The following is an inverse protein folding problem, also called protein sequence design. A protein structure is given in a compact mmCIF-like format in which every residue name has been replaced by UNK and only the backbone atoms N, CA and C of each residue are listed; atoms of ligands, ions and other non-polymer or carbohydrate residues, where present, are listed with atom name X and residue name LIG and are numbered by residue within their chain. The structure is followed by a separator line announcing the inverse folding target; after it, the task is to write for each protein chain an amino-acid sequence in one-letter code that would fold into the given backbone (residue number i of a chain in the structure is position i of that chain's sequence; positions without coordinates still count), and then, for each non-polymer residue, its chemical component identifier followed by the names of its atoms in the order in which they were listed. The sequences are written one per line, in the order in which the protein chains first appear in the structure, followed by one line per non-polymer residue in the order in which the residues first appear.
data_IF_948320997265
#
_entry.id   IF_948320997265
#
_cell.length_a   1.000
_cell.length_b   1.000
_cell.length_c   1.000
_cell.angle_alpha   90.00
_cell.angle_beta   90.00
_cell.angle_gamma   90.00
#
_symmetry.space_group_name_H-M   'P 1'
#
loop_
_entity.id
_entity.type
_entity.pdbx_description
1 polymer ?
#
# COMPACT_ATOMS: atom_id res chain seq x y z
N UNK A 1 -2.58 16.17 10.05
CA UNK A 1 -2.95 15.62 11.38
C UNK A 1 -1.67 16.98 12.06
N UNK A 2 -2.19 17.32 13.04
CA UNK A 2 -0.85 18.34 14.10
C UNK A 2 -0.22 17.47 14.53
N UNK A 3 -0.78 16.42 15.37
CA UNK A 3 -0.21 14.89 15.62
C UNK A 3 0.80 13.73 15.24
N UNK A 4 0.65 14.12 13.83
CA UNK A 4 1.49 13.00 12.85
C UNK A 4 2.68 13.18 12.90
N UNK A 5 3.76 12.45 12.33
CA UNK A 5 5.11 12.52 11.79
C UNK A 5 4.96 12.89 10.32
N UNK A 6 3.69 11.91 9.57
CA UNK A 6 3.47 12.44 8.46
C UNK A 6 2.36 12.03 8.10
N UNK A 7 1.27 12.94 7.51
CA UNK A 7 0.13 13.27 7.18
C UNK A 7 -0.17 13.16 5.75
N UNK A 8 -1.11 12.38 5.21
CA UNK A 8 -1.60 12.55 3.57
C UNK A 8 -2.79 12.40 3.24
N UNK A 9 -3.75 13.31 2.41
CA UNK A 9 -4.72 13.04 1.57
C UNK A 9 -4.45 12.66 0.23
N UNK A 10 -4.25 11.53 -0.18
CA UNK A 10 -4.88 11.05 -1.64
C UNK A 10 -6.13 10.73 -1.54
N UNK A 11 -6.63 10.61 -2.92
CA UNK A 11 -7.47 10.58 -3.44
C UNK A 11 -7.67 10.12 -5.08
N UNK A 12 -8.26 9.49 -5.77
CA UNK A 12 -8.72 9.17 -6.83
C UNK A 12 -10.19 9.00 -7.21
N UNK A 13 -10.67 9.35 -8.57
CA UNK A 13 -12.12 10.23 -8.60
C UNK A 13 -12.20 10.84 -7.22
N UNK A 14 -13.37 10.94 -6.86
CA UNK A 14 -14.08 11.18 -5.37
C UNK A 14 -13.86 10.58 -4.31
N UNK A 15 -13.28 9.07 -4.49
CA UNK A 15 -12.70 8.11 -2.95
C UNK A 15 -11.51 9.09 -2.80
N UNK A 16 -11.42 9.36 -1.44
CA UNK A 16 -10.37 9.96 -0.70
C UNK A 16 -10.34 9.19 0.54
N UNK A 17 -8.55 9.24 0.84
CA UNK A 17 -7.87 8.92 2.32
C UNK A 17 -7.02 9.77 2.92
N UNK A 18 -7.46 10.03 4.47
CA UNK A 18 -6.61 10.53 5.16
C UNK A 18 -5.66 9.51 5.44
N UNK A 19 -4.31 9.37 5.50
CA UNK A 19 -3.40 8.34 5.75
C UNK A 19 -2.23 9.18 6.60
N UNK A 20 -1.91 9.02 7.97
CA UNK A 20 -0.85 9.18 9.31
C UNK A 20 0.10 8.33 9.33
N UNK A 21 1.42 8.88 9.42
CA UNK A 21 2.45 7.80 9.88
C UNK A 21 3.14 8.23 11.16
N UNK A 22 3.13 7.38 12.18
CA UNK A 22 3.86 7.82 13.44
C UNK A 22 5.05 6.58 14.37
N UNK A 23 5.48 7.32 14.61
CA UNK A 23 6.92 5.93 15.09
C UNK A 23 7.15 6.38 17.01
N UNK A 24 7.39 5.51 18.04
CA UNK A 24 7.28 6.33 18.97
C UNK A 24 8.89 6.49 19.07
N UNK A 25 8.77 7.56 19.77
CA UNK A 25 11.14 8.64 20.03
C UNK A 25 11.68 6.96 20.52
N UNK A 26 10.98 5.91 21.74
CA UNK A 26 12.05 5.02 22.55
C UNK A 26 11.33 3.38 22.02
N UNK A 27 12.17 2.56 22.09
CA UNK A 27 12.16 1.25 21.69
C UNK A 27 11.59 0.69 23.09
N UNK A 28 10.92 -0.01 23.10
CA UNK A 28 10.10 -1.19 24.51
C UNK A 28 11.28 -2.10 24.70
N UNK A 29 11.66 -2.19 25.92
CA UNK A 29 12.63 -2.89 26.18
C UNK A 29 11.63 -4.62 26.16
N UNK A 30 13.43 -5.58 25.47
CA UNK A 30 12.62 -7.15 25.30
C UNK A 30 11.79 -7.05 23.96
N UNK A 31 12.11 -6.00 22.88
CA UNK A 31 11.35 -6.11 21.59
C UNK A 31 12.17 -6.92 20.87
N UNK A 32 11.81 -7.73 20.60
CA UNK A 32 12.52 -8.99 19.39
C UNK A 32 12.22 -8.64 17.80
N UNK A 33 10.92 -8.37 17.74
CA UNK A 33 11.11 -7.83 16.07
C UNK A 33 10.11 -6.27 16.07
N UNK A 34 9.60 -6.16 14.65
CA UNK A 34 9.77 -5.04 13.94
C UNK A 34 7.63 -4.86 14.95
N UNK A 35 7.28 -3.66 15.74
CA UNK A 35 6.13 -3.68 16.03
C UNK A 35 5.38 -2.58 14.98
N UNK A 36 5.34 -2.84 13.37
CA UNK A 36 4.71 -2.03 12.72
C UNK A 36 2.61 -2.65 13.01
N UNK A 37 1.98 -1.68 12.82
CA UNK A 37 0.66 -2.06 13.01
C UNK A 37 -0.15 -1.14 11.69
N UNK A 38 -0.61 -1.19 10.47
CA UNK A 38 -1.42 -0.87 9.86
C UNK A 38 -2.87 -0.88 9.96
N UNK A 39 -3.74 -0.18 10.43
CA UNK A 39 -4.90 0.58 11.04
C UNK A 39 -5.81 0.73 9.70
N UNK A 40 -6.93 0.30 8.86
CA UNK A 40 -7.25 0.81 7.63
C UNK A 40 -8.84 1.20 8.52
N UNK A 41 -9.79 2.45 8.24
CA UNK A 41 -10.70 2.67 9.00
C UNK A 41 -11.94 3.09 7.48
N UNK A 42 -12.75 2.42 7.53
CA UNK A 42 -14.29 2.76 6.74
C UNK A 42 -14.74 3.39 7.36
N UNK A 43 -14.79 4.71 6.98
CA UNK A 43 -16.59 5.43 7.74
C UNK A 43 -17.53 5.26 7.19
N UNK A 44 -18.50 5.11 7.50
CA UNK A 44 -20.09 5.42 6.91
C UNK A 44 -20.42 6.37 6.45
N UNK A 45 -20.08 7.18 7.57
CA UNK A 45 -20.19 9.13 6.64
C UNK A 45 -19.33 9.34 5.49
N UNK A 46 -18.56 8.54 4.80
CA UNK A 46 -17.11 9.30 3.65
C UNK A 46 -18.25 8.56 2.30
N UNK A 47 -19.26 7.05 2.53
CA UNK A 47 -20.16 7.24 1.32
C UNK A 47 -21.42 7.51 1.82
N UNK A 48 -21.84 8.76 2.30
CA UNK A 48 -23.05 9.71 2.70
C UNK A 48 -23.87 8.76 3.41
N UNK A 49 -23.37 7.35 4.36
CA UNK A 49 -23.97 6.49 5.24
C UNK A 49 -24.25 6.99 6.85
N UNK A 50 -25.13 6.45 7.31
CA UNK A 50 -25.35 6.47 8.53
C UNK A 50 -24.91 4.86 9.21
N UNK A 51 -24.32 4.41 10.53
CA UNK A 51 -24.40 3.26 10.95
C UNK A 51 -25.46 2.49 10.91
N UNK A 52 -25.54 1.46 10.24
CA UNK A 52 -26.93 0.53 10.43
C UNK A 52 -27.26 -0.31 11.41
N UNK A 53 -26.31 -0.46 12.98
CA UNK A 53 -27.06 -0.92 14.04
C UNK A 53 -28.04 -0.21 14.93
N UNK A 54 -28.31 -0.64 16.25
CA UNK A 54 -29.56 -0.15 17.02
C UNK A 54 -28.69 0.69 17.41
N UNK A 55 -27.53 0.96 17.91
CA UNK A 55 -26.28 1.65 18.16
C UNK A 55 -26.04 2.79 17.91
N UNK A 56 -26.21 2.86 16.15
CA UNK A 56 -25.67 3.73 15.16
C UNK A 56 -24.25 4.22 15.21
N UNK A 57 -23.38 3.36 15.61
CA UNK A 57 -22.05 3.44 15.58
C UNK A 57 -21.09 2.29 14.92
N UNK A 58 -20.32 3.14 14.60
CA UNK A 58 -19.31 1.72 13.94
C UNK A 58 -18.88 1.17 14.78
N UNK A 59 -19.03 -0.36 14.17
CA UNK A 59 -18.32 -1.68 14.59
C UNK A 59 -17.09 -2.23 14.75
N UNK A 60 -16.73 -3.03 15.00
CA UNK A 60 -15.62 -4.06 14.15
C UNK A 60 -15.66 -3.22 12.32
N UNK A 61 -13.91 -3.39 12.25
CA UNK A 61 -13.70 -2.94 10.73
C UNK A 61 -14.45 -4.38 9.79
N UNK A 62 -14.21 -3.90 8.70
CA UNK A 62 -15.26 -4.76 7.68
C UNK A 62 -14.08 -5.94 7.37
N UNK A 63 -14.74 -7.14 6.75
CA UNK A 63 -13.53 -8.21 6.31
C UNK A 63 -12.60 -6.86 5.34
N UNK A 64 -13.26 -6.25 4.57
CA UNK A 64 -12.54 -5.42 3.12
C UNK A 64 -11.34 -4.62 3.80
N UNK A 65 -11.60 -3.90 5.06
CA UNK A 65 -10.81 -3.18 5.60
C UNK A 65 -9.74 -3.87 6.00
N UNK A 66 -10.13 -5.11 7.01
CA UNK A 66 -8.80 -5.86 7.24
C UNK A 66 -8.03 -6.79 6.45
N UNK A 67 -8.59 -6.50 5.21
CA UNK A 67 -7.70 -7.16 3.96
C UNK A 67 -7.10 -5.86 3.73
N UNK A 68 -7.53 -4.64 3.48
CA UNK A 68 -6.63 -3.85 2.79
C UNK A 68 -5.62 -3.70 4.04
N UNK A 69 -5.51 -3.49 5.15
CA UNK A 69 -4.50 -3.75 6.58
C UNK A 69 -3.76 -4.22 5.61
N UNK A 70 -4.07 -5.95 5.88
CA UNK A 70 -2.59 -6.79 5.50
C UNK A 70 -1.99 -6.43 3.84
N UNK A 71 -3.07 -5.95 2.83
CA UNK A 71 -2.47 -5.93 1.32
C UNK A 71 -1.40 -4.52 1.47
N UNK A 72 -1.81 -3.59 2.86
CA UNK A 72 -0.78 -2.30 2.87
C UNK A 72 0.50 -3.07 3.58
N UNK A 73 0.31 -3.71 4.58
CA UNK A 73 1.51 -4.05 5.24
C UNK A 73 2.59 -4.94 5.01
N UNK A 74 2.23 -5.79 4.08
CA UNK A 74 2.84 -6.80 3.01
C UNK A 74 4.66 -6.29 2.47
N UNK A 75 4.39 -5.00 1.41
CA UNK A 75 5.02 -4.01 0.92
C UNK A 75 5.42 -3.25 1.49
N UNK A 76 4.97 -2.40 3.15
CA UNK A 76 5.52 -1.41 3.67
C UNK A 76 6.90 -2.27 4.31
N UNK A 77 6.46 -3.22 4.71
CA UNK A 77 7.25 -3.85 6.12
C UNK A 77 8.46 -3.88 5.35
N UNK A 78 9.06 -5.24 4.52
CA UNK A 78 10.08 -4.78 4.40
C UNK A 78 11.27 -3.79 3.48
N UNK A 79 10.10 -2.36 3.61
CA UNK A 79 10.53 -1.37 3.57
C UNK A 79 11.45 -0.67 4.30
N UNK A 80 11.67 -1.00 5.94
CA UNK A 80 12.08 -0.96 6.52
C UNK A 80 12.96 -1.04 7.40
N UNK A 81 14.34 -0.53 7.44
CA UNK A 81 15.64 -0.89 7.71
C UNK A 81 15.53 -1.77 8.51
N UNK A 82 16.78 -3.15 8.88
CA UNK A 82 16.83 -3.70 9.43
C UNK A 82 17.43 -3.48 11.01
N UNK A 83 17.04 -4.13 12.01
CA UNK A 83 17.04 -3.70 13.76
C UNK A 83 15.78 -2.42 13.85
N UNK A 84 15.25 -1.99 12.40
CA UNK A 84 14.59 -0.60 13.56
C UNK A 84 13.52 -1.29 14.06
N UNK A 85 13.27 -1.37 15.27
CA UNK A 85 12.35 -1.91 16.56
C UNK A 85 11.06 -0.83 17.08
N UNK A 86 11.12 0.46 16.71
CA UNK A 86 10.14 1.52 17.00
C UNK A 86 8.39 1.25 16.82
N UNK A 87 8.19 0.98 17.57
CA UNK A 87 6.82 0.90 17.65
C UNK A 87 6.52 2.04 16.24
N UNK A 88 5.91 1.45 15.11
CA UNK A 88 5.31 2.40 13.97
C UNK A 88 3.80 2.03 13.66
N UNK A 89 3.46 2.79 13.65
CA UNK A 89 1.45 2.67 13.48
C UNK A 89 1.57 3.83 11.98
N UNK A 90 0.95 3.12 10.94
CA UNK A 90 -0.08 3.64 9.91
C UNK A 90 -1.06 3.53 10.21
N UNK A 91 -2.18 4.98 10.17
CA UNK A 91 -3.41 4.65 10.08
C UNK A 91 -4.16 5.09 8.44
N UNK A 92 -4.98 4.83 7.84
CA UNK A 92 -5.96 5.35 6.51
C UNK A 92 -7.09 5.57 7.19
N UNK A 93 -7.40 6.42 7.03
CA UNK A 93 -9.46 6.72 7.45
C UNK A 93 -9.51 7.09 5.82
N UNK A 94 -10.44 6.37 5.22
CA UNK A 94 -11.66 6.67 4.31
C UNK A 94 -12.28 7.49 4.52
N UNK A 95 -12.13 8.63 4.16
CA UNK A 95 -12.85 10.25 4.26
C UNK A 95 -13.93 10.69 3.02
N UNK A 96 -13.64 10.17 1.93
CA UNK A 96 -14.64 10.00 0.70
C UNK A 96 -14.89 8.60 0.14
N UNK A 97 -15.70 8.20 -0.25
CA UNK A 97 -16.38 6.93 -0.86
C UNK A 97 -16.96 7.43 -2.79
N UNK A 98 -16.63 7.28 -3.37
CA UNK A 98 -18.05 7.38 -5.17
C UNK A 98 -18.28 6.14 -5.23
N UNK A 99 -17.82 5.07 -4.69
CA UNK A 99 -18.62 3.89 -5.03
C UNK A 99 -18.12 3.36 -6.00
N UNK A 100 -17.36 4.00 -7.00
CA UNK A 100 -16.92 3.33 -8.61
C UNK A 100 -15.43 3.45 -7.98
N UNK A 101 -14.66 4.19 -7.50
CA UNK A 101 -12.92 3.38 -7.66
C UNK A 101 -12.77 3.00 -5.86
N UNK A 102 -11.71 2.01 -6.25
CA UNK A 102 -11.46 1.13 -4.82
C UNK A 102 -10.45 2.04 -3.98
N UNK A 103 -10.31 1.91 -2.78
CA UNK A 103 -9.78 2.21 -1.88
C UNK A 103 -8.12 1.86 -1.23
N UNK A 104 -8.42 0.62 -1.55
CA UNK A 104 -6.96 -0.18 -0.84
C UNK A 104 -5.79 0.14 -1.33
N UNK A 105 -5.33 -0.05 -2.87
CA UNK A 105 -4.41 0.22 -3.85
C UNK A 105 -4.08 2.03 -3.37
N UNK A 106 -5.19 2.62 -3.44
CA UNK A 106 -4.85 4.24 -3.23
C UNK A 106 -4.10 4.61 -1.71
N UNK A 107 -4.74 3.31 -0.95
CA UNK A 107 -4.07 3.49 1.12
C UNK A 107 -2.30 2.83 0.86
N UNK A 108 -2.73 1.97 -0.06
CA UNK A 108 -1.23 1.80 -0.24
C UNK A 108 -0.04 3.05 -0.27
N UNK A 109 -0.73 3.52 -1.41
CA UNK A 109 -0.11 4.19 -1.96
C UNK A 109 0.44 5.94 -1.26
N UNK A 110 -0.84 6.26 -0.17
CA UNK A 110 -0.93 7.08 0.67
C UNK A 110 -0.04 6.70 2.28
N UNK A 111 -0.27 5.41 2.16
CA UNK A 111 1.01 5.31 3.28
C UNK A 111 2.44 5.61 3.03
N UNK A 112 3.25 4.92 1.94
CA UNK A 112 4.32 5.44 1.74
C UNK A 112 4.31 6.61 1.36
N UNK A 113 3.60 7.63 0.69
CA UNK A 113 3.41 9.23 0.91
C UNK A 113 4.12 9.43 1.80
N UNK A 114 3.20 9.11 3.28
CA UNK A 114 2.83 9.84 4.24
C UNK A 114 4.32 9.11 5.12
N UNK A 115 4.84 8.06 5.03
CA UNK A 115 6.25 7.29 5.45
C UNK A 115 7.19 8.48 5.17
N UNK A 116 7.19 8.99 3.51
CA UNK A 116 8.45 9.49 3.35
C UNK A 116 8.39 11.18 3.23
N UNK A 117 7.10 11.58 3.67
CA UNK A 117 7.15 12.88 4.70
C UNK A 117 7.14 13.08 6.13
N UNK A 118 7.39 12.02 6.64
CA UNK A 118 7.22 11.46 8.01
C UNK A 118 9.06 11.64 8.79
N UNK A 119 10.28 11.57 8.09
CA UNK A 119 11.02 11.47 8.69
C UNK A 119 11.38 10.04 9.56
N UNK A 120 10.64 8.88 9.23
CA UNK A 120 10.51 7.82 9.90
C UNK A 120 11.73 7.11 8.82
N UNK A 121 12.27 6.01 9.31
CA UNK A 121 13.65 5.31 8.42
C UNK A 121 12.76 4.54 7.45
N UNK A 122 12.26 4.99 6.07
CA UNK A 122 11.54 4.09 5.34
C UNK A 122 12.70 3.97 4.17
N UNK A 123 12.21 2.69 3.17
CA UNK A 123 13.09 2.89 1.75
C UNK A 123 12.47 2.44 0.87
N UNK A 124 11.67 3.65 0.97
CA UNK A 124 11.28 3.92 -0.43
C UNK A 124 11.14 5.27 -1.38
N UNK A 125 10.41 5.60 -2.16
CA UNK A 125 8.93 5.16 -2.17
C UNK A 125 8.77 3.94 -2.98
N UNK A 126 7.06 3.77 -2.54
CA UNK A 126 6.51 2.04 -3.04
C UNK A 126 5.24 2.88 -3.75
N UNK A 127 5.57 2.45 -4.95
CA UNK A 127 4.19 2.45 -6.00
C UNK A 127 3.21 1.08 -6.11
N UNK A 128 1.62 1.22 -6.46
CA UNK A 128 1.01 -0.09 -6.02
C UNK A 128 0.36 0.05 -7.41
N UNK A 129 -0.19 -1.04 -7.86
CA UNK A 129 -1.35 -0.89 -8.91
C UNK A 129 -2.14 -2.15 -8.75
N UNK A 130 -3.39 -1.88 -8.87
CA UNK A 130 -4.33 -2.78 -9.31
C UNK A 130 -4.34 -2.74 -10.83
N UNK A 131 -4.57 -4.07 -11.58
CA UNK A 131 -4.86 -4.47 -12.53
C UNK A 131 -5.92 -5.36 -12.74
N UNK A 132 -7.06 -5.60 -13.83
CA UNK A 132 -7.87 -5.93 -13.85
C UNK A 132 -8.06 -6.93 -15.45
N UNK A 133 -8.45 -8.10 -15.67
CA UNK A 133 -7.84 -8.84 -16.77
C UNK A 133 -9.50 -8.80 -17.43
N UNK A 134 -9.77 -8.35 -18.59
CA UNK A 134 -11.21 -8.18 -19.38
C UNK A 134 -11.31 -9.62 -19.81
N UNK A 135 -12.61 -9.34 -20.33
CA UNK A 135 -12.96 -10.95 -20.90
C UNK A 135 -12.69 -10.74 -22.66
N UNK A 136 -12.19 -9.77 -23.01
CA UNK A 136 -11.91 -9.15 -24.27
C UNK A 136 -9.77 -9.58 -24.31
N UNK A 137 -9.63 -9.74 -23.27
CA UNK A 137 -7.91 -10.08 -22.60
C UNK A 137 -7.29 -8.96 -22.83
N UNK A 138 -7.55 -7.71 -22.05
CA UNK A 138 -6.90 -6.68 -22.20
C UNK A 138 -6.68 -6.36 -20.77
N UNK A 139 -5.49 -6.10 -20.23
CA UNK A 139 -5.22 -5.34 -18.83
C UNK A 139 -5.81 -3.88 -18.52
N UNK A 140 -6.68 -3.60 -17.64
CA UNK A 140 -7.18 -2.60 -17.15
C UNK A 140 -6.66 -1.75 -16.09
N UNK A 141 -5.46 -1.03 -15.91
CA UNK A 141 -4.92 -0.32 -14.84
C UNK A 141 -6.46 0.60 -14.30
N UNK A 142 -5.76 0.56 -12.72
CA UNK A 142 -6.70 1.11 -11.81
C UNK A 142 -8.11 1.02 -11.91
N UNK A 143 -8.68 -0.36 -12.34
CA UNK A 143 -10.04 -0.52 -12.59
C UNK A 143 -11.14 -0.08 -11.64
N UNK A 144 -12.34 0.65 -11.93
CA UNK A 144 -13.33 0.64 -11.05
C UNK A 144 -14.01 -0.75 -10.67
N UNK A 145 -14.88 -0.48 -9.79
CA UNK A 145 -15.53 -2.03 -9.08
C UNK A 145 -16.03 -2.73 -10.48
N UNK A 146 -16.90 -2.05 -11.15
CA UNK A 146 -17.70 -2.54 -12.22
C UNK A 146 -16.44 -3.28 -13.55
N UNK A 147 -15.42 -2.59 -13.25
CA UNK A 147 -14.53 -3.18 -14.52
C UNK A 147 -13.67 -4.35 -13.60
N UNK A 148 -13.94 -4.34 -12.15
CA UNK A 148 -12.93 -5.67 -11.98
C UNK A 148 -14.13 -6.98 -12.06
N UNK A 149 -15.84 -6.22 -11.54
CA UNK A 149 -16.70 -7.43 -11.02
C UNK A 149 -16.59 -7.60 -12.47
N UNK A 150 -16.59 -7.22 -14.37
CA UNK A 150 -17.20 -7.31 -15.22
C UNK A 150 -15.57 -8.73 -15.68
N UNK A 151 -14.35 -8.39 -15.08
CA UNK A 151 -13.14 -9.24 -15.51
C UNK A 151 -13.29 -9.99 -15.01
N UNK A 152 -12.33 -11.20 -15.94
CA UNK A 152 -12.26 -12.63 -15.44
C UNK A 152 -10.82 -12.42 -14.02
N UNK A 153 -10.21 -11.33 -14.15
CA UNK A 153 -8.95 -12.04 -13.03
C UNK A 153 -8.37 -10.79 -12.77
N UNK A 154 -8.00 -10.55 -11.60
CA UNK A 154 -7.20 -9.21 -10.95
C UNK A 154 -5.73 -9.57 -10.25
N UNK A 155 -5.25 -8.29 -10.29
CA UNK A 155 -3.84 -8.40 -9.58
C UNK A 155 -3.77 -7.10 -9.44
N UNK A 156 -2.99 -7.38 -7.77
CA UNK A 156 -2.32 -5.91 -7.33
C UNK A 156 -0.98 -6.31 -7.01
N UNK A 157 -0.89 -5.72 -7.66
CA UNK A 157 1.36 -5.27 -7.89
C UNK A 157 1.73 -3.95 -7.06
N UNK A 158 3.03 -4.34 -6.34
CA UNK A 158 3.21 -3.40 -4.83
C UNK A 158 5.13 -3.25 -5.49
N UNK A 159 5.66 -2.31 -6.18
CA UNK A 159 7.11 -2.37 -5.93
C UNK A 159 7.42 -1.11 -6.21
N UNK A 160 9.05 -1.00 -6.03
CA UNK A 160 10.14 0.28 -5.64
C UNK A 160 11.20 0.40 -6.79
N UNK A 161 11.36 1.66 -7.40
CA UNK A 161 12.23 1.75 -8.40
C UNK A 161 13.62 1.94 -7.89
N UNK A 162 14.41 0.74 -8.82
CA UNK A 162 16.16 0.50 -8.12
C UNK A 162 16.49 1.52 -8.78
N UNK A 163 17.87 1.78 -8.58
CA UNK A 163 19.07 2.15 -9.35
C UNK A 163 19.05 2.54 -10.85
N UNK A 164 18.81 1.53 -11.09
CA UNK A 164 19.51 1.11 -13.03
C UNK A 164 17.77 1.50 -13.89
N UNK A 165 16.80 2.19 -12.98
CA UNK A 165 15.17 2.70 -13.78
C UNK A 165 14.43 1.87 -13.94
N UNK A 166 14.60 0.50 -13.45
CA UNK A 166 13.69 -0.37 -13.28
C UNK A 166 12.89 -0.84 -11.88
N UNK A 167 11.88 -1.81 -12.10
CA UNK A 167 11.33 -1.42 -11.09
C UNK A 167 11.27 -2.95 -10.59
N UNK A 168 11.74 -3.11 -8.88
CA UNK A 168 11.14 -4.21 -8.00
C UNK A 168 10.20 -4.94 -7.69
N UNK A 169 9.41 -6.13 -8.27
CA UNK A 169 8.04 -6.17 -7.68
C UNK A 169 7.99 -6.99 -5.95
N UNK A 170 7.74 -6.19 -5.12
CA UNK A 170 7.99 -6.94 -3.86
C UNK A 170 6.90 -7.32 -3.19
N UNK A 171 5.77 -7.22 -3.81
CA UNK A 171 4.18 -7.78 -3.74
C UNK A 171 3.23 -7.88 -4.49
N UNK A 172 2.90 -9.18 -4.65
CA UNK A 172 1.65 -9.59 -5.66
C UNK A 172 0.65 -9.82 -5.05
N UNK A 173 -0.61 -10.16 -4.87
CA UNK A 173 -1.75 -10.47 -4.99
C UNK A 173 -2.45 -10.66 -5.75
N UNK A 174 -3.32 -11.87 -6.22
CA UNK A 174 -3.81 -11.76 -7.34
C UNK A 174 -4.68 -12.60 -7.01
N UNK A 175 -5.99 -13.45 -8.18
CA UNK A 175 -6.79 -13.72 -8.01
C UNK A 175 -8.07 -13.84 -9.36
N UNK A 176 -8.73 -15.60 -9.67
CA UNK A 176 -9.68 -14.83 -10.15
C UNK A 176 -11.23 -13.73 -9.91
N UNK A 177 -11.71 -13.33 -10.70
CA UNK A 177 -13.41 -12.72 -10.17
C UNK A 177 -14.42 -14.10 -9.95
N UNK A 178 -14.97 -13.36 -9.09
CA UNK A 178 -16.18 -14.22 -9.05
C UNK A 178 -17.10 -15.61 -9.72
N UNK A 179 -17.01 -14.26 -10.74
CA UNK A 179 -17.81 -14.86 -11.87
C UNK A 179 -16.90 -15.50 -13.04
N UNK A 180 -15.56 -15.54 -13.05
CA UNK A 180 -14.51 -15.70 -13.73
C UNK A 180 -14.64 -16.95 -14.58
N UNK A 181 -15.86 -18.37 -13.55
CA UNK A 181 -15.75 -19.56 -14.46
C UNK A 181 -17.08 -19.63 -15.21
N UNK A 182 -18.14 -18.76 -14.69
CA UNK A 182 -18.75 -18.39 -15.74
C UNK A 182 -18.63 -17.69 -17.24
N UNK A 183 -17.67 -17.05 -17.63
CA UNK A 183 -17.37 -16.21 -18.11
C UNK A 183 -16.12 -17.00 -19.16
N UNK A 184 -14.97 -17.87 -18.51
CA UNK A 184 -14.50 -19.23 -19.15
C UNK A 184 -15.89 -19.67 -20.22
N UNK A 185 -16.49 -20.10 -19.68
CA UNK A 185 -18.01 -20.91 -20.01
C UNK A 185 -18.44 -20.19 -21.43
N UNK A 186 -18.64 -18.97 -21.13
CA UNK A 186 -18.98 -18.05 -22.17
C UNK A 186 -17.81 -17.55 -23.34
N UNK A 187 -16.90 -18.11 -23.19
CA UNK A 187 -15.45 -17.52 -24.23
C UNK A 187 -14.67 -16.51 -23.46
N UNK A 188 -14.37 -16.24 -23.03
CA UNK A 188 -13.97 -15.39 -22.23
C UNK A 188 -12.08 -15.80 -22.64
N UNK A 189 -10.88 -14.74 -22.51
CA UNK A 189 -9.69 -15.41 -22.32
C UNK A 189 -9.30 -15.46 -21.05
N UNK A 190 -8.56 -16.88 -20.83
CA UNK A 190 -8.14 -17.43 -19.83
C UNK A 190 -6.75 -16.53 -19.83
N UNK A 191 -6.46 -16.38 -18.63
CA UNK A 191 -5.21 -15.90 -18.01
C UNK A 191 -4.66 -17.42 -17.77
N UNK A 192 -3.07 -16.92 -18.73
CA UNK A 192 -2.06 -18.15 -18.60
C UNK A 192 -1.10 -17.54 -18.13
N UNK A 193 0.12 -18.71 -17.50
CA UNK A 193 1.42 -17.96 -16.85
C UNK A 193 1.99 -17.04 -17.81
N UNK A 194 1.87 -16.97 -19.07
CA UNK A 194 2.64 -16.25 -20.21
C UNK A 194 1.77 -14.29 -20.14
N UNK A 195 0.25 -14.34 -19.85
CA UNK A 195 -0.58 -13.34 -19.45
C UNK A 195 0.19 -12.83 -18.05
N UNK A 196 0.27 -13.64 -17.32
CA UNK A 196 0.23 -12.80 -15.41
C UNK A 196 2.25 -12.50 -16.06
N UNK A 197 2.80 -12.87 -16.59
CA UNK A 197 4.14 -12.55 -16.78
C UNK A 197 4.34 -11.08 -17.95
N UNK A 198 3.38 -11.14 -18.60
CA UNK A 198 2.87 -9.48 -19.42
C UNK A 198 2.80 -8.47 -18.44
N UNK A 199 1.43 -9.03 -17.37
CA UNK A 199 0.77 -8.23 -16.42
C UNK A 199 2.34 -7.73 -15.58
N UNK A 200 2.69 -8.47 -15.01
CA UNK A 200 4.35 -8.35 -14.13
C UNK A 200 5.54 -7.20 -14.69
N UNK A 201 5.06 -6.76 -16.55
CA UNK A 201 6.07 -6.27 -16.86
C UNK A 201 5.15 -4.79 -17.37
N UNK A 202 3.97 -4.94 -17.82
CA UNK A 202 3.27 -3.92 -17.93
C UNK A 202 3.10 -2.80 -16.34
N UNK A 203 2.47 -3.55 -15.64
CA UNK A 203 2.59 -2.68 -14.05
C UNK A 203 3.44 -1.80 -13.98
N UNK A 204 4.47 -2.21 -14.41
CA UNK A 204 5.72 -1.27 -14.11
C UNK A 204 5.40 -0.02 -14.41
N UNK A 205 5.03 0.28 -15.16
CA UNK A 205 4.74 2.05 -16.02
C UNK A 205 3.55 2.35 -15.05
N UNK A 206 3.04 1.88 -14.00
CA UNK A 206 2.16 2.35 -13.46
C UNK A 206 2.50 2.84 -11.96
N UNK A 207 3.23 1.70 -11.65
CA UNK A 207 4.02 2.00 -10.00
C UNK A 207 4.99 2.75 -10.20
N UNK A 208 5.81 3.08 -11.71
CA UNK A 208 6.66 4.14 -11.89
C UNK A 208 6.10 6.23 -11.44
N UNK A 209 5.08 6.01 -12.26
CA UNK A 209 4.02 7.03 -12.46
C UNK A 209 3.70 7.47 -10.56
N UNK A 210 3.20 6.42 -10.06
CA UNK A 210 2.79 6.51 -8.89
C UNK A 210 4.05 7.30 -7.66
N UNK A 211 4.88 6.53 -7.87
CA UNK A 211 6.52 6.81 -7.18
C UNK A 211 6.74 8.38 -7.59
N UNK A 212 6.47 8.67 -8.71
CA UNK A 212 6.96 9.78 -9.24
C UNK A 212 6.14 11.31 -8.50
N UNK A 213 4.81 10.65 -8.43
CA UNK A 213 3.74 11.43 -7.93
C UNK A 213 3.98 11.81 -6.19
N UNK A 214 4.50 10.77 -5.83
CA UNK A 214 5.14 10.86 -4.32
C UNK A 214 6.69 11.58 -4.25
N UNK A 215 7.42 11.68 -5.60
CA UNK A 215 8.16 12.48 -4.81
C UNK A 215 8.38 14.02 -5.14
N UNK A 216 6.95 13.86 -6.16
CA UNK A 216 6.75 15.61 -6.61
C UNK A 216 6.37 15.93 -4.83
N UNK A 217 5.17 15.32 -4.05
CA UNK A 217 4.68 15.62 -3.02
C UNK A 217 5.79 15.94 -1.88
N UNK A 218 6.89 15.13 -2.19
CA UNK A 218 7.94 15.50 -1.03
C UNK A 218 8.88 16.59 -1.29
N UNK A 219 8.99 16.57 -2.28
CA UNK A 219 9.98 18.16 -3.25
C UNK A 219 8.71 19.20 -2.86
N UNK A 220 7.63 19.26 -2.48
CA UNK A 220 6.73 20.47 -2.55
C UNK A 220 6.83 20.39 -1.01
N UNK A 221 6.54 19.36 -0.03
CA UNK A 221 7.00 19.83 0.91
C UNK A 221 8.06 20.19 1.64
N UNK A 222 9.33 19.65 1.02
CA UNK A 222 10.48 20.38 1.39
C UNK A 222 10.96 21.90 1.29
N UNK A 223 9.91 22.07 -0.32
CA UNK A 223 10.23 23.42 -0.36
C UNK A 223 9.30 24.57 0.46
N UNK A 224 8.35 23.84 0.88
CA UNK A 224 7.56 24.69 1.80
C UNK A 224 7.35 24.58 3.17
N UNK A 225 8.18 23.93 3.48
CA UNK A 225 8.42 23.71 5.33
C UNK A 225 9.83 23.11 5.44
N UNK A 226 10.59 22.97 4.63
CA UNK A 226 12.24 22.67 4.49
C UNK A 226 12.31 21.40 5.04
N UNK A 227 13.50 21.38 4.95
CA UNK A 227 14.03 19.62 5.38
C UNK A 227 13.53 18.65 6.29
N UNK A 228 13.24 17.59 5.56
CA UNK A 228 12.26 16.18 6.13
C UNK A 228 13.37 15.81 7.29
N UNK A 229 13.16 16.54 8.85
CA UNK A 229 14.10 15.99 9.72
C UNK A 229 14.28 14.58 9.80
N UNK A 230 15.13 13.64 9.73
CA UNK A 230 15.33 11.74 10.07
C UNK A 230 15.11 11.84 11.45
N UNK A 231 14.51 10.81 11.86
CA UNK A 231 14.28 9.91 12.98
C UNK A 231 15.74 9.74 13.57
N UNK A 232 15.76 10.29 14.55
CA UNK A 232 17.12 9.52 15.73
C UNK A 232 16.40 7.62 15.91
N UNK A 233 17.65 7.02 15.42
CA UNK A 233 17.21 5.36 16.04
C UNK A 233 18.82 4.83 16.09
N UNK A 234 18.47 3.08 17.13
CA UNK A 234 19.74 2.83 16.72
C UNK A 234 19.18 1.08 16.52
N UNK A 235 20.07 0.81 15.11
CA UNK A 235 19.64 -0.37 14.87
C UNK A 235 19.60 -1.89 16.36
N UNK A 236 18.81 -2.64 16.20
CA UNK A 236 18.97 -3.77 17.56
C UNK A 236 18.86 -4.90 16.53
N UNK A 237 20.27 -5.21 16.36
CA UNK A 237 20.37 -6.53 15.40
C UNK A 237 20.90 -7.54 16.99
N UNK A 238 20.35 -8.67 16.64
CA UNK A 238 20.76 -10.34 17.22
C UNK A 238 21.72 -11.17 16.49
N UNK A 239 22.65 -10.30 15.94
CA UNK A 239 23.89 -10.63 15.45
C UNK A 239 24.94 -9.73 15.36
N UNK A 240 26.19 -10.12 14.94
CA UNK A 240 27.42 -9.85 14.74
C UNK A 240 27.36 -9.23 13.64
N UNK A 241 27.78 -8.14 13.66
CA UNK A 241 28.66 -7.77 11.95
C UNK A 241 29.79 -9.13 11.40
N UNK A 242 30.16 -9.70 12.14
CA UNK A 242 31.20 -10.55 11.91
C UNK A 242 30.52 -12.00 11.76
N UNK A 243 29.43 -12.34 12.33
CA UNK A 243 28.56 -13.55 12.28
C UNK A 243 28.05 -13.45 11.01
N UNK A 244 27.44 -12.14 10.90
CA UNK A 244 26.92 -11.71 8.84
C UNK A 244 28.21 -12.04 8.23
N UNK A 245 29.00 -11.76 8.42
CA UNK A 245 30.04 -11.72 7.14
C UNK A 245 30.79 -13.42 6.86
N UNK A 246 30.74 -13.62 8.19
CA UNK A 246 31.02 -15.21 8.15
C UNK A 246 29.81 -16.14 7.44
N UNK A 247 28.59 -15.46 7.25
CA UNK A 247 27.59 -16.69 6.82
C UNK A 247 27.35 -16.47 4.98
N UNK A 248 27.53 -15.27 5.30
CA UNK A 248 27.44 -14.35 3.59
C UNK A 248 28.56 -14.81 2.59
N UNK A 249 29.50 -15.77 3.21
CA UNK A 249 30.44 -16.06 2.21
C UNK A 249 30.35 -17.62 2.50
N UNK A 250 29.57 -18.36 2.55
CA UNK A 250 29.07 -19.47 2.08
C UNK A 250 28.19 -19.55 1.19
#
# INVERSE_FOLDING_TARGET
APNSMGAVVASIGATQVLTTANAAKSVRDGMDFFPLTVDVEERAYAAGKIPGSFFRREGRPTEDAILTCRLTDRPLRPSFPDGFRHETQVVTTVIGADQENPHDVLSINAASAALMISGIPFDGPLGTVRMAYSQEGEWIPHPTYEESENGTFEIVIAGRELEDGDVAVMMVEAGGSENAFYYYDDGAKKVTEEVLGDALQACKVWIKESIALQRQLVASVIATHGPIEPMSWTPVLDYTSEIFDAVEKI
#
